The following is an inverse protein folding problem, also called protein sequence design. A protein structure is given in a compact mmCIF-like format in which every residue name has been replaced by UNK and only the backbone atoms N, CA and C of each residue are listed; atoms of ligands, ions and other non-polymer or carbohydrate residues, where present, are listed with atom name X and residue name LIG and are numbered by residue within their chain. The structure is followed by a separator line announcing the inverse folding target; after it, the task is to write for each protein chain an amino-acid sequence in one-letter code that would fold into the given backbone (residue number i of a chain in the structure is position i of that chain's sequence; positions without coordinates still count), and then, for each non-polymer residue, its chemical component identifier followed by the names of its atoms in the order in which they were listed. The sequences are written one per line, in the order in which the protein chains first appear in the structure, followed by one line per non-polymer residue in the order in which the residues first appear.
data_IF_824568869071
#
_entry.id   IF_824568869071
#
_cell.length_a   1.000
_cell.length_b   1.000
_cell.length_c   1.000
_cell.angle_alpha   90.00
_cell.angle_beta   90.00
_cell.angle_gamma   90.00
#
_symmetry.space_group_name_H-M   'P 1'
#
loop_
_entity.id
_entity.type
_entity.pdbx_description
1 polymer ?
#
# COMPACT_ATOMS: atom_id res chain seq x y z
N UNK A 1 -0.63 -5.84 -9.90
CA UNK A 1 -0.03 -4.73 -9.99
C UNK A 1 0.72 -5.13 -11.32
N UNK A 2 0.98 -3.85 -12.10
CA UNK A 2 2.12 -3.74 -13.13
C UNK A 2 3.00 -3.24 -12.68
N UNK A 3 4.17 -3.86 -13.13
CA UNK A 3 5.46 -2.71 -13.22
C UNK A 3 5.99 -3.24 -14.46
N UNK A 4 6.76 -2.01 -15.33
CA UNK A 4 7.17 -1.54 -16.35
C UNK A 4 6.84 -2.61 -17.70
N UNK A 5 4.87 -2.13 -17.26
CA UNK A 5 3.98 -2.38 -18.32
C UNK A 5 4.24 -3.89 -18.45
N UNK A 6 4.10 -4.54 -16.98
CA UNK A 6 4.48 -5.91 -16.98
C UNK A 6 3.47 -6.61 -16.38
N UNK A 7 2.48 -7.27 -16.15
CA UNK A 7 2.04 -7.65 -15.05
C UNK A 7 2.90 -8.73 -14.33
N UNK A 8 2.67 -8.44 -13.24
CA UNK A 8 3.27 -8.60 -11.87
C UNK A 8 3.15 -9.34 -11.20
N UNK A 9 1.82 -9.23 -10.95
CA UNK A 9 0.33 -9.92 -9.47
C UNK A 9 -1.01 -9.62 -10.04
N UNK A 10 -1.60 -10.69 -10.12
CA UNK A 10 -3.13 -10.41 -10.42
C UNK A 10 -3.55 -10.20 -8.34
N UNK A 11 -3.25 -9.50 -7.91
CA UNK A 11 -3.84 -9.50 -6.86
C UNK A 11 -5.29 -10.03 -6.33
N UNK A 12 -5.63 -11.23 -6.37
CA UNK A 12 -7.08 -11.60 -5.73
C UNK A 12 -6.91 -12.83 -4.74
N UNK A 13 -7.25 -12.49 -3.53
CA UNK A 13 -7.25 -13.73 -2.36
C UNK A 13 -8.45 -14.58 -2.29
N UNK A 14 -8.34 -15.36 -2.87
CA UNK A 14 -9.47 -16.14 -2.74
C UNK A 14 -9.73 -17.03 -1.49
N UNK A 15 -9.43 -16.50 -0.07
CA UNK A 15 -9.75 -16.40 1.32
C UNK A 15 -9.18 -15.42 2.19
N UNK A 16 -10.46 -15.03 2.95
CA UNK A 16 -10.06 -14.21 3.89
C UNK A 16 -10.64 -15.15 5.55
N UNK A 17 -9.56 -14.91 6.52
CA UNK A 17 -9.57 -15.29 7.35
C UNK A 17 -10.16 -14.48 8.39
N UNK A 18 -11.15 -14.75 8.83
CA UNK A 18 -11.63 -14.14 9.90
C UNK A 18 -11.80 -15.08 11.22
N UNK A 19 -10.90 -14.59 11.90
CA UNK A 19 -10.43 -15.71 13.22
C UNK A 19 -10.27 -16.91 12.83
N UNK A 20 -11.19 -18.10 13.18
CA UNK A 20 -10.65 -19.86 13.28
C UNK A 20 -12.07 -19.95 11.65
N UNK A 21 -11.93 -18.89 11.01
CA UNK A 21 -13.13 -19.57 9.80
C UNK A 21 -12.20 -18.77 8.39
N UNK A 22 -12.56 -19.24 7.57
CA UNK A 22 -11.88 -19.08 6.51
C UNK A 22 -13.19 -19.09 5.15
N UNK A 23 -13.61 -17.53 5.45
CA UNK A 23 -14.37 -17.47 4.10
C UNK A 23 -13.89 -17.54 2.67
N UNK A 24 -14.10 -17.86 1.73
CA UNK A 24 -14.14 -17.96 0.12
C UNK A 24 -14.25 -16.70 -0.33
N UNK A 25 -13.20 -15.82 -0.49
CA UNK A 25 -14.02 -14.55 -1.31
C UNK A 25 -14.08 -15.30 -2.90
N UNK A 26 -15.69 -14.57 -3.71
CA UNK A 26 -15.79 -14.44 -4.60
C UNK A 26 -15.41 -13.71 -5.65
N UNK A 27 -14.88 -13.72 -6.94
CA UNK A 27 -14.22 -13.42 -7.16
C UNK A 27 -15.49 -11.88 -7.95
N UNK A 28 -15.25 -10.49 -7.15
CA UNK A 28 -16.69 -9.86 -7.85
C UNK A 28 -16.85 -8.95 -8.93
N UNK A 29 -15.29 -9.48 -9.92
CA UNK A 29 -14.77 -9.08 -11.49
C UNK A 29 -15.48 -10.05 -11.75
N UNK A 30 -15.73 -11.26 -11.67
CA UNK A 30 -16.03 -12.25 -12.56
C UNK A 30 -17.08 -11.87 -14.02
N UNK A 31 -17.58 -10.65 -14.21
CA UNK A 31 -18.46 -10.65 -15.48
C UNK A 31 -17.46 -9.12 -15.41
N UNK A 32 -16.36 -8.83 -15.02
CA UNK A 32 -15.63 -7.55 -15.07
C UNK A 32 -14.66 -7.64 -16.58
N UNK A 33 -14.47 -6.29 -17.33
CA UNK A 33 -13.48 -6.32 -18.54
C UNK A 33 -12.04 -6.55 -18.41
N UNK A 34 -11.30 -6.70 -19.08
CA UNK A 34 -9.78 -6.54 -18.92
C UNK A 34 -9.22 -5.58 -18.20
N UNK A 35 -9.63 -4.67 -18.51
CA UNK A 35 -9.18 -3.00 -17.58
C UNK A 35 -10.14 -2.98 -16.04
N UNK A 36 -11.00 -4.23 -15.88
CA UNK A 36 -11.35 -4.00 -14.19
C UNK A 36 -10.63 -4.11 -13.15
N UNK A 37 -10.11 -3.47 -11.80
CA UNK A 37 -11.29 -2.11 -11.65
C UNK A 37 -10.84 -1.00 -12.00
N UNK A 38 -10.37 -0.80 -13.02
CA UNK A 38 -9.88 0.61 -13.27
C UNK A 38 -10.89 0.87 -14.45
N UNK A 39 -11.92 0.17 -14.96
CA UNK A 39 -12.89 0.97 -15.83
C UNK A 39 -13.83 1.50 -15.27
N UNK A 40 -13.63 2.56 -14.28
CA UNK A 40 -14.98 3.44 -13.61
C UNK A 40 -14.10 4.52 -13.17
N UNK A 41 -14.93 5.54 -13.19
CA UNK A 41 -13.83 6.83 -13.09
C UNK A 41 -13.12 6.65 -11.31
N UNK A 42 -12.23 7.38 -10.84
CA UNK A 42 -11.62 6.67 -10.03
C UNK A 42 -10.68 8.79 -9.52
N UNK A 43 -10.50 8.86 -8.30
CA UNK A 43 -9.95 9.75 -8.06
C UNK A 43 -8.32 9.21 -8.28
N UNK A 44 -7.48 10.16 -8.05
CA UNK A 44 -5.87 9.79 -7.83
C UNK A 44 -5.36 10.21 -6.13
N UNK A 45 -5.19 9.28 -5.41
CA UNK A 45 -4.82 10.03 -4.10
C UNK A 45 -2.74 9.94 -4.25
N UNK A 46 -2.81 11.02 -3.64
CA UNK A 46 -0.99 11.08 -3.53
C UNK A 46 -0.90 11.13 -1.96
N UNK A 47 -0.34 10.01 -1.26
CA UNK A 47 -0.15 10.42 -0.14
C UNK A 47 1.48 9.68 0.53
N UNK A 48 1.59 9.82 1.90
CA UNK A 48 3.12 9.24 2.30
C UNK A 48 2.29 8.43 3.72
N UNK A 49 2.40 7.23 3.44
CA UNK A 49 1.50 6.48 4.10
C UNK A 49 3.00 5.89 5.10
N UNK A 50 2.69 5.58 6.89
CA UNK A 50 3.81 4.83 7.86
C UNK A 50 2.70 3.95 8.70
N UNK A 51 3.98 3.20 9.31
CA UNK A 51 2.93 2.78 10.31
C UNK A 51 1.96 1.14 10.05
N UNK A 52 1.93 1.02 8.87
CA UNK A 52 2.08 -0.59 8.42
C UNK A 52 1.79 -1.86 9.33
N UNK A 53 0.82 -2.49 9.68
CA UNK A 53 1.48 -3.79 10.43
C UNK A 53 1.26 -4.73 9.65
N UNK A 54 0.71 -5.35 8.23
CA UNK A 54 0.13 -5.97 7.48
C UNK A 54 1.05 -6.88 6.88
N UNK A 55 2.98 -6.83 7.11
CA UNK A 55 3.70 -7.45 6.51
C UNK A 55 3.80 -7.07 5.07
N UNK A 56 3.47 -5.98 4.41
CA UNK A 56 4.15 -5.08 3.03
C UNK A 56 5.48 -4.64 3.37
N UNK A 57 5.86 -4.10 4.29
CA UNK A 57 7.28 -3.57 4.78
C UNK A 57 7.74 -4.43 5.86
N UNK A 58 8.65 -5.55 5.33
CA UNK A 58 9.45 -6.87 5.83
C UNK A 58 9.99 -5.91 7.21
N UNK A 59 9.92 -6.29 8.23
CA UNK A 59 10.77 -6.14 9.75
C UNK A 59 12.40 -6.18 9.43
N UNK A 60 12.80 -5.29 9.83
CA UNK A 60 14.44 -5.28 9.68
C UNK A 60 15.38 -4.77 8.42
N UNK A 61 14.15 -4.21 7.24
CA UNK A 61 14.32 -4.09 5.79
C UNK A 61 14.48 -2.60 6.15
N UNK A 62 15.33 -1.69 5.04
CA UNK A 62 15.04 -0.44 4.93
C UNK A 62 14.88 0.42 6.18
N UNK A 63 15.44 0.52 6.84
CA UNK A 63 15.78 0.89 8.25
C UNK A 63 14.23 1.67 8.90
N UNK A 64 13.20 0.53 8.91
CA UNK A 64 12.22 0.57 9.26
C UNK A 64 12.55 0.84 10.75
N UNK A 65 11.83 1.70 11.35
CA UNK A 65 11.83 2.51 12.58
C UNK A 65 10.86 1.48 13.77
N UNK A 66 9.96 0.53 12.71
CA UNK A 66 9.35 0.10 13.93
C UNK A 66 8.59 -1.47 13.53
N UNK A 67 8.27 -2.42 14.24
CA UNK A 67 7.95 -3.90 13.98
C UNK A 67 6.51 -4.03 13.88
N UNK A 68 6.18 -4.99 12.65
CA UNK A 68 4.74 -5.19 12.52
C UNK A 68 4.09 -6.04 14.27
N UNK A 69 4.50 -6.86 14.41
CA UNK A 69 3.83 -7.47 15.60
C UNK A 69 5.08 -7.48 16.46
N UNK A 70 4.85 -6.91 18.13
CA UNK A 70 5.44 -6.72 18.75
C UNK A 70 4.92 -8.06 19.98
N UNK A 71 5.57 -8.83 20.28
CA UNK A 71 4.50 -9.60 21.52
C UNK A 71 5.22 -8.92 23.37
N UNK A 72 5.83 -8.08 22.64
CA UNK A 72 6.15 -7.46 23.83
C UNK A 72 5.47 -5.87 24.45
N UNK A 73 4.52 -5.37 23.51
CA UNK A 73 3.83 -4.14 23.33
C UNK A 73 2.72 -4.34 23.09
N UNK A 74 1.56 -4.71 24.33
CA UNK A 74 -0.10 -4.37 23.95
C UNK A 74 -0.51 -3.84 23.34
N UNK A 75 -0.07 -2.45 23.32
CA UNK A 75 -1.00 -1.20 22.70
C UNK A 75 -0.05 -0.58 21.16
N UNK A 76 -0.83 -1.10 19.79
CA UNK A 76 -0.22 -0.17 18.93
C UNK A 76 1.40 0.16 18.89
N UNK A 77 2.11 -0.54 18.97
CA UNK A 77 3.79 -0.15 18.81
C UNK A 77 4.35 0.63 17.38
N UNK A 78 3.61 0.50 16.53
CA UNK A 78 4.39 1.32 15.20
C UNK A 78 4.23 2.10 14.74
N UNK A 79 3.21 3.43 15.25
CA UNK A 79 3.08 4.64 14.82
C UNK A 79 3.68 5.21 15.78
N UNK A 80 3.82 4.75 17.24
CA UNK A 80 4.62 5.39 18.16
C UNK A 80 6.02 5.46 17.71
N UNK A 81 6.37 4.00 17.59
CA UNK A 81 8.07 3.85 17.26
C UNK A 81 8.81 4.70 16.03
N UNK A 82 7.48 4.36 14.90
CA UNK A 82 7.66 5.87 14.08
C UNK A 82 7.62 6.84 14.08
N UNK A 83 6.63 7.83 15.09
CA UNK A 83 7.40 9.05 15.59
C UNK A 83 8.50 9.45 16.58
N UNK A 84 8.78 8.41 17.44
CA UNK A 84 9.97 8.54 18.42
C UNK A 84 11.37 8.46 17.24
N UNK A 85 11.11 8.03 15.93
CA UNK A 85 12.46 7.84 15.43
C UNK A 85 12.45 9.11 14.15
N UNK A 86 11.67 10.12 14.58
CA UNK A 86 11.59 10.99 13.95
C UNK A 86 12.72 12.05 13.44
N UNK A 87 14.05 12.57 14.80
CA UNK A 87 14.81 12.91 14.49
C UNK A 87 15.66 12.48 13.27
N UNK A 88 15.63 11.09 13.12
CA UNK A 88 15.95 10.41 12.20
C UNK A 88 15.54 10.47 10.76
N UNK A 89 14.16 10.06 10.47
CA UNK A 89 13.73 9.93 9.25
C UNK A 89 13.52 11.58 8.80
N UNK A 90 12.85 12.16 9.51
CA UNK A 90 12.44 14.40 8.98
C UNK A 90 14.14 14.10 8.40
N UNK A 91 15.53 13.65 9.08
CA UNK A 91 16.90 14.32 8.12
C UNK A 91 17.11 13.67 7.30
N UNK A 92 16.13 12.54 6.34
CA UNK A 92 16.17 12.01 4.92
C UNK A 92 15.63 13.10 4.21
N UNK A 93 14.45 14.08 4.82
CA UNK A 93 14.21 14.19 3.44
C UNK A 93 14.24 15.53 3.41
N UNK A 94 14.22 15.82 1.95
CA UNK A 94 15.29 16.77 1.31
C UNK A 94 14.41 17.84 1.04
N UNK A 95 15.37 19.01 1.42
CA UNK A 95 14.61 20.72 1.67
C UNK A 95 13.70 20.78 0.87
N UNK A 96 14.17 20.66 -0.18
CA UNK A 96 13.19 21.15 -1.93
C UNK A 96 13.37 20.32 -2.78
N UNK A 97 12.81 19.07 -2.48
CA UNK A 97 11.97 18.30 -3.36
C UNK A 97 10.68 17.92 -3.83
N UNK A 98 9.80 19.38 -4.10
CA UNK A 98 8.87 19.45 -4.94
C UNK A 98 8.58 19.14 -5.88
N UNK A 99 6.89 18.50 -6.58
CA UNK A 99 6.96 18.08 -7.94
C UNK A 99 6.11 18.94 -8.18
N UNK A 100 6.14 19.63 -9.21
CA UNK A 100 5.80 21.14 -9.98
C UNK A 100 4.23 20.67 -10.40
N UNK A 101 4.50 19.14 -11.34
CA UNK A 101 3.11 18.86 -11.96
C UNK A 101 2.70 17.27 -12.21
N UNK A 102 1.92 17.45 -12.47
CA UNK A 102 1.12 16.36 -12.52
C UNK A 102 0.50 16.34 -13.96
N UNK A 103 0.67 15.03 -14.66
CA UNK A 103 -0.43 14.65 -15.91
C UNK A 103 -0.95 13.57 -16.36
N UNK A 104 -2.49 14.01 -16.03
CA UNK A 104 -3.25 12.41 -16.35
C UNK A 104 -3.87 12.04 -17.61
N UNK A 105 -3.42 11.76 -18.56
CA UNK A 105 -4.05 11.23 -19.85
C UNK A 105 -5.14 10.36 -19.80
N UNK A 106 -5.86 10.56 -20.84
CA UNK A 106 -7.19 9.58 -21.32
C UNK A 106 -6.37 9.30 -22.94
N UNK A 107 -7.04 8.02 -23.07
CA UNK A 107 -7.09 7.60 -24.57
C UNK A 107 -8.53 8.31 -24.99
N UNK A 108 -8.63 9.21 -26.19
CA UNK A 108 -9.94 9.18 -26.93
C UNK A 108 -9.79 8.55 -27.90
N UNK A 109 -11.01 7.62 -27.78
CA UNK A 109 -11.11 6.77 -29.00
C UNK A 109 -11.68 7.91 -30.07
N UNK A 110 -11.58 7.89 -31.43
CA UNK A 110 -11.67 9.01 -32.66
C UNK A 110 -13.07 8.00 -33.45
#
# INVERSE_FOLDING_TARGET
MYVDSRLKSLLFLNVVQNGSQSQMLQNPWVNGTNATSFDLEFYLILNVAVGGTNGWFPDGQGDKPWIDASDIKPFFPAMCDFTNAQSTWSATWPEDDYKDYMKMWRHCDY
#
